data_IF_049681743450
#
_entry.id   IF_049681743450
#
_cell.length_a   1.000
_cell.length_b   1.000
_cell.length_c   1.000
_cell.angle_alpha   90.00
_cell.angle_beta   90.00
_cell.angle_gamma   90.00
#
_symmetry.space_group_name_H-M   'P 1'
#
loop_
_entity.id
_entity.type
_entity.pdbx_description
1 polymer ?
#
# COMPACT_ATOMS: atom_id res chain seq x y z
N UNK A 1 -51.04 39.79 -48.61
CA UNK A 1 -49.85 38.55 -48.48
C UNK A 1 -49.98 38.34 -47.02
N UNK A 2 -50.87 37.36 -46.39
CA UNK A 2 -51.19 37.23 -45.11
C UNK A 2 -50.34 36.06 -44.57
N UNK A 3 -48.79 36.70 -44.02
CA UNK A 3 -47.73 36.30 -42.91
C UNK A 3 -48.35 35.26 -42.19
N UNK A 4 -48.60 33.94 -42.20
CA UNK A 4 -48.66 32.66 -41.59
C UNK A 4 -47.57 32.25 -40.38
N UNK A 5 -47.81 32.50 -39.45
CA UNK A 5 -46.38 32.00 -38.45
C UNK A 5 -46.18 30.85 -38.00
N UNK A 6 -45.63 29.60 -38.40
CA UNK A 6 -45.97 28.53 -37.93
C UNK A 6 -45.74 28.06 -36.27
N UNK A 7 -46.55 27.62 -35.86
CA UNK A 7 -46.33 27.16 -34.61
C UNK A 7 -44.66 26.29 -33.88
N UNK A 8 -43.69 26.71 -33.32
CA UNK A 8 -43.02 25.89 -32.95
C UNK A 8 -43.58 24.69 -32.15
N UNK A 9 -42.87 23.54 -31.96
CA UNK A 9 -43.18 22.49 -31.63
C UNK A 9 -42.49 22.14 -30.33
N UNK A 10 -43.59 21.48 -29.31
CA UNK A 10 -42.99 21.55 -27.94
C UNK A 10 -41.85 20.48 -28.23
N UNK A 11 -40.68 21.44 -26.97
CA UNK A 11 -39.41 20.79 -26.32
C UNK A 11 -39.96 19.43 -26.00
N UNK A 12 -39.16 18.77 -26.51
CA UNK A 12 -38.96 17.26 -26.14
C UNK A 12 -38.34 16.85 -24.63
N UNK A 13 -39.02 17.06 -23.32
CA UNK A 13 -38.51 15.97 -22.22
C UNK A 13 -37.20 15.79 -22.05
N UNK A 14 -36.43 16.36 -21.47
CA UNK A 14 -34.84 15.73 -21.28
C UNK A 14 -35.16 14.57 -20.26
N UNK A 15 -35.14 13.71 -20.55
CA UNK A 15 -35.21 12.63 -19.33
C UNK A 15 -33.49 12.79 -18.50
N UNK A 16 -34.24 12.90 -17.24
CA UNK A 16 -32.85 13.43 -16.17
C UNK A 16 -31.90 12.81 -16.25
N UNK A 17 -30.32 12.51 -16.48
CA UNK A 17 -29.44 12.13 -16.59
C UNK A 17 -29.48 12.00 -15.16
N UNK A 18 -29.17 10.04 -15.17
CA UNK A 18 -28.48 9.50 -14.25
C UNK A 18 -27.45 9.83 -13.43
N UNK A 19 -26.88 10.16 -12.29
CA UNK A 19 -25.99 10.93 -12.36
C UNK A 19 -25.12 10.24 -12.16
N UNK A 20 -23.42 10.85 -12.84
CA UNK A 20 -21.76 9.84 -12.75
C UNK A 20 -21.63 9.52 -11.08
N UNK A 21 -22.26 10.43 -10.00
CA UNK A 21 -22.10 10.52 -9.32
C UNK A 21 -22.32 9.07 -8.26
N UNK A 22 -23.78 8.40 -8.44
CA UNK A 22 -24.15 7.58 -7.72
C UNK A 22 -23.43 6.07 -8.72
N UNK A 23 -23.13 6.15 -9.96
CA UNK A 23 -22.24 5.60 -10.67
C UNK A 23 -20.95 5.15 -9.63
N UNK A 24 -19.97 5.91 -9.41
CA UNK A 24 -19.02 6.08 -8.95
C UNK A 24 -18.97 6.00 -7.31
N UNK A 25 -19.86 6.55 -6.92
CA UNK A 25 -20.09 5.72 -5.75
C UNK A 25 -20.46 4.66 -5.53
N UNK A 26 -21.20 3.30 -6.41
CA UNK A 26 -21.82 2.38 -6.68
C UNK A 26 -19.87 1.14 -6.27
N UNK A 27 -19.06 2.29 -7.50
CA UNK A 27 -17.53 1.54 -7.80
C UNK A 27 -16.75 1.50 -6.31
N UNK A 28 -16.84 2.40 -5.48
CA UNK A 28 -16.32 2.79 -4.46
C UNK A 28 -16.89 1.65 -3.26
N UNK A 29 -17.83 1.48 -3.32
CA UNK A 29 -19.03 0.70 -2.16
C UNK A 29 -18.62 -0.72 -2.92
N UNK A 30 -18.61 -1.29 -3.85
CA UNK A 30 -18.09 -2.75 -4.77
C UNK A 30 -16.38 -2.89 -4.37
N UNK A 31 -15.91 -1.85 -4.50
CA UNK A 31 -14.52 -2.06 -4.27
C UNK A 31 -13.85 -2.11 -2.13
N UNK A 32 -14.80 -1.38 -1.81
CA UNK A 32 -14.95 -1.83 -0.58
C UNK A 32 -15.66 -2.69 0.10
N UNK A 33 -16.26 -3.33 0.08
CA UNK A 33 -16.72 -4.50 -0.17
C UNK A 33 -15.95 -5.86 -0.28
N UNK A 34 -15.27 -5.82 -1.50
CA UNK A 34 -13.99 -6.47 -1.25
C UNK A 34 -12.91 -6.65 -0.74
N UNK A 35 -12.46 -5.63 -0.33
CA UNK A 35 -11.37 -5.19 0.60
C UNK A 35 -11.76 -5.59 2.38
N UNK A 36 -13.04 -5.38 2.67
CA UNK A 36 -13.36 -5.62 4.07
C UNK A 36 -13.96 -7.18 3.48
N UNK A 37 -13.91 -7.57 3.07
CA UNK A 37 -14.33 -9.45 2.63
C UNK A 37 -12.89 -9.76 2.62
N UNK A 38 -11.57 -9.17 2.27
CA UNK A 38 -10.02 -9.94 2.49
C UNK A 38 -10.04 -9.51 3.82
N UNK A 39 -9.75 -8.62 4.19
CA UNK A 39 -9.41 -7.66 5.93
C UNK A 39 -9.99 -9.11 6.61
N UNK A 40 -10.90 -9.58 6.40
CA UNK A 40 -11.60 -10.24 7.20
C UNK A 40 -10.93 -11.80 7.01
N UNK A 41 -10.52 -11.83 6.31
CA UNK A 41 -9.77 -13.45 5.71
C UNK A 41 -8.18 -13.13 6.20
N UNK A 42 -7.59 -11.96 6.03
CA UNK A 42 -6.65 -11.62 6.40
C UNK A 42 -6.31 -12.09 7.84
N UNK A 43 -7.00 -11.33 8.96
CA UNK A 43 -7.29 -11.40 10.32
C UNK A 43 -7.14 -12.72 10.40
N UNK A 44 -7.61 -13.04 10.43
CA UNK A 44 -8.02 -14.85 10.12
C UNK A 44 -6.85 -16.20 10.17
N UNK A 45 -6.23 -15.32 9.00
CA UNK A 45 -4.36 -15.70 8.59
C UNK A 45 -3.48 -15.26 9.51
N UNK A 46 -3.52 -14.23 10.23
CA UNK A 46 -2.82 -13.80 11.27
C UNK A 46 -2.26 -14.09 12.67
N UNK A 47 -2.20 -15.56 12.71
CA UNK A 47 -1.89 -16.16 13.40
C UNK A 47 -0.13 -16.21 14.08
N UNK A 48 -0.56 -16.45 15.76
CA UNK A 48 1.14 -17.31 15.77
C UNK A 48 1.75 -17.97 14.91
N UNK A 49 3.59 -17.74 14.34
CA UNK A 49 4.02 -18.66 13.08
C UNK A 49 3.32 -18.71 11.96
N UNK A 50 2.32 -17.91 11.58
CA UNK A 50 2.18 -17.57 10.23
C UNK A 50 3.20 -16.38 9.68
N UNK A 51 3.89 -16.90 8.32
CA UNK A 51 5.18 -16.15 7.97
C UNK A 51 4.09 -14.90 6.74
N UNK A 52 4.60 -13.50 6.93
CA UNK A 52 4.63 -12.56 6.73
C UNK A 52 4.00 -12.51 5.15
N UNK A 53 5.08 -13.34 4.87
CA UNK A 53 5.50 -12.92 3.32
C UNK A 53 4.14 -13.75 2.24
N UNK A 54 3.61 -15.09 3.02
CA UNK A 54 2.38 -15.80 2.97
C UNK A 54 0.91 -15.16 3.23
N UNK A 55 0.94 -14.55 4.07
CA UNK A 55 -0.14 -13.34 4.50
C UNK A 55 -0.26 -12.25 2.99
N UNK A 56 1.07 -12.00 2.41
CA UNK A 56 1.09 -10.55 1.58
C UNK A 56 0.75 -11.52 0.63
N UNK A 57 1.15 -12.21 0.23
CA UNK A 57 1.01 -13.38 -1.00
C UNK A 57 -0.69 -14.01 -1.33
N UNK A 58 -1.09 -14.55 -0.30
CA UNK A 58 -2.70 -14.85 0.07
C UNK A 58 -3.60 -13.78 -0.27
N UNK A 59 -2.96 -12.47 0.15
CA UNK A 59 -3.84 -11.11 0.44
C UNK A 59 -4.13 -10.36 -0.93
N UNK A 60 -3.26 -10.31 -1.51
CA UNK A 60 -2.64 -9.86 -3.19
C UNK A 60 -3.75 -10.80 -4.09
N UNK A 61 -3.55 -12.11 -3.54
CA UNK A 61 -4.39 -13.03 -4.68
C UNK A 61 -6.11 -13.29 -4.17
N UNK A 62 -6.55 -13.00 -3.29
CA UNK A 62 -7.79 -12.56 -2.68
C UNK A 62 -8.37 -11.53 -2.74
N UNK A 63 -7.90 -10.37 -3.16
CA UNK A 63 -7.75 -9.35 -3.81
C UNK A 63 -8.14 -9.28 -5.45
N UNK A 64 -7.41 -10.03 -6.17
CA UNK A 64 -7.39 -10.32 -7.58
C UNK A 64 -8.57 -11.27 -7.63
N UNK A 65 -8.71 -12.47 -6.53
CA UNK A 65 -10.04 -13.25 -6.86
C UNK A 65 -11.39 -12.19 -6.89
N UNK A 66 -11.62 -11.46 -5.80
CA UNK A 66 -12.85 -11.03 -5.29
C UNK A 66 -12.95 -9.77 -6.29
N UNK A 67 -12.24 -9.21 -6.91
CA UNK A 67 -12.46 -7.75 -8.33
C UNK A 67 -12.34 -9.02 -8.98
N UNK A 68 -11.73 -9.78 -9.74
CA UNK A 68 -12.29 -10.56 -11.14
C UNK A 68 -13.55 -11.11 -11.18
N UNK A 69 -14.35 -11.57 -9.74
CA UNK A 69 -15.61 -11.64 -10.07
C UNK A 69 -16.93 -10.29 -10.30
N UNK A 70 -16.25 -9.28 -10.13
CA UNK A 70 -17.38 -7.96 -10.58
C UNK A 70 -16.82 -7.39 -12.01
N UNK A 71 -18.07 -6.56 -12.16
CA UNK A 71 -17.64 -5.63 -13.82
C UNK A 71 -17.02 -6.47 -14.88
N UNK A 72 -17.58 -7.95 -15.14
CA UNK A 72 -16.99 -8.65 -16.28
C UNK A 72 -17.78 -8.36 -17.70
N UNK A 73 -18.43 -7.31 -17.63
CA UNK A 73 -19.13 -6.83 -18.74
C UNK A 73 -18.88 -5.54 -19.32
N UNK A 74 -18.46 -4.83 -20.38
CA UNK A 74 -17.97 -4.00 -20.72
C UNK A 74 -19.24 -2.97 -20.75
N UNK A 75 -18.83 -1.73 -19.95
CA UNK A 75 -19.91 -0.70 -19.64
C UNK A 75 -19.29 0.12 -20.98
N UNK A 76 -20.58 0.59 -21.90
CA UNK A 76 -20.67 1.31 -22.94
C UNK A 76 -19.30 0.96 -23.73
N UNK A 77 -18.84 -0.31 -24.27
CA UNK A 77 -18.13 -0.81 -25.36
C UNK A 77 -16.77 -1.40 -24.37
N UNK A 78 -16.11 -0.56 -23.31
CA UNK A 78 -14.92 -0.05 -22.59
C UNK A 78 -14.53 -1.19 -21.71
N UNK A 79 -13.81 -2.40 -21.81
CA UNK A 79 -13.79 -3.27 -20.25
C UNK A 79 -12.99 -1.96 -19.27
N UNK A 80 -13.49 -2.80 -17.90
CA UNK A 80 -13.63 -1.86 -16.72
C UNK A 80 -12.26 -2.20 -16.21
N UNK A 81 -11.32 -0.94 -15.93
CA UNK A 81 -9.69 -1.19 -15.22
C UNK A 81 -10.05 -1.71 -13.71
N UNK A 82 -9.38 -2.79 -13.27
CA UNK A 82 -9.90 -3.22 -11.94
C UNK A 82 -8.54 -4.13 -11.24
N UNK A 83 -8.17 -3.73 -10.37
CA UNK A 83 -7.09 -4.73 -9.89
C UNK A 83 -7.01 -4.21 -8.55
N UNK A 84 -5.43 -4.32 -7.86
CA UNK A 84 -5.31 -3.94 -6.85
C UNK A 84 -4.86 -2.50 -6.70
N UNK A 85 -5.41 -1.78 -5.83
CA UNK A 85 -5.00 -0.26 -5.30
C UNK A 85 -4.14 0.04 -4.27
N UNK A 86 -3.85 -0.90 -3.44
CA UNK A 86 -2.65 -0.90 -2.70
C UNK A 86 -2.35 -1.97 -2.27
N UNK A 87 -0.79 -2.60 -2.56
CA UNK A 87 -0.51 -4.17 -2.16
C UNK A 87 -0.46 -4.44 -0.63
N UNK A 88 -0.95 -6.07 -0.58
CA UNK A 88 -1.03 -6.59 1.02
C UNK A 88 0.23 -6.19 1.61
N UNK A 89 0.35 -5.51 2.74
CA UNK A 89 1.16 -5.02 3.21
C UNK A 89 1.01 -5.45 4.82
N UNK A 90 2.07 -6.09 5.67
CA UNK A 90 1.99 -6.67 6.73
C UNK A 90 2.73 -5.93 7.70
N UNK A 91 2.76 -5.19 8.26
CA UNK A 91 3.95 -4.55 9.14
C UNK A 91 3.61 -4.76 11.19
N UNK A 92 4.71 -4.93 11.23
CA UNK A 92 4.73 -5.87 12.32
C UNK A 92 5.65 -4.72 13.48
N UNK A 93 4.67 -4.60 14.88
CA UNK A 93 5.08 -3.90 15.70
C UNK A 93 5.87 -2.49 15.70
N UNK A 94 6.99 -2.20 15.65
CA UNK A 94 7.88 -0.65 15.51
C UNK A 94 7.54 0.02 14.02
N UNK A 95 7.50 -1.14 13.06
CA UNK A 95 7.51 -0.92 11.39
C UNK A 95 5.99 -0.17 11.53
N UNK A 96 5.53 1.10 11.01
CA UNK A 96 5.24 1.82 10.98
C UNK A 96 4.38 1.36 9.52
N UNK A 97 4.57 1.25 8.67
CA UNK A 97 3.75 0.76 7.26
C UNK A 97 5.10 0.09 6.18
N UNK A 98 4.12 -0.05 4.75
CA UNK A 98 4.77 -0.42 3.80
C UNK A 98 5.16 -1.85 3.70
N UNK A 99 5.02 -2.47 4.50
CA UNK A 99 6.60 -3.93 4.74
C UNK A 99 5.41 -5.04 3.90
N UNK A 100 5.96 -5.84 2.77
CA UNK A 100 5.54 -6.47 1.93
C UNK A 100 6.82 -7.22 1.35
N UNK A 101 7.51 -7.85 1.66
CA UNK A 101 9.13 -8.54 1.65
C UNK A 101 8.33 -9.80 0.60
N UNK A 102 9.84 -9.74 0.17
CA UNK A 102 9.47 -10.76 -1.80
C UNK A 102 10.18 -12.22 -0.76
N UNK A 103 9.92 -13.44 -2.36
CA UNK A 103 10.25 -14.58 -1.80
C UNK A 103 11.69 -14.67 -1.97
N UNK A 104 11.99 -15.47 -0.91
CA UNK A 104 13.44 -15.84 -0.99
C UNK A 104 13.47 -17.26 -2.08
N UNK A 105 13.68 -17.15 -3.57
CA UNK A 105 14.46 -18.00 -4.69
C UNK A 105 15.05 -18.82 -4.20
N UNK A 106 15.21 -19.56 -2.96
CA UNK A 106 16.66 -20.52 -3.19
C UNK A 106 16.67 -21.83 -4.71
N UNK A 107 17.74 -21.23 -5.37
CA UNK A 107 18.38 -22.00 -6.64
C UNK A 107 19.07 -23.46 -6.42
N UNK A 108 18.83 -24.32 -6.27
CA UNK A 108 19.15 -25.59 -6.00
C UNK A 108 20.11 -25.69 -7.57
N UNK A 109 20.97 -25.19 -7.48
CA UNK A 109 21.87 -25.43 -8.91
C UNK A 109 22.34 -27.16 -9.25
N UNK A 110 22.37 -27.65 -9.83
CA UNK A 110 23.26 -28.71 -10.14
C UNK A 110 24.04 -28.50 -10.78
N UNK A 111 25.36 -28.34 -9.76
CA UNK A 111 26.78 -27.53 -10.37
C UNK A 111 27.49 -28.93 -10.95
N UNK A 112 28.17 -29.12 -11.68
CA UNK A 112 29.46 -30.30 -11.88
C UNK A 112 30.46 -28.94 -11.08
N UNK A 113 31.19 -29.69 -9.98
CA UNK A 113 32.67 -29.43 -10.12
C UNK A 113 33.22 -27.78 -10.25
N UNK A 114 32.99 -26.57 -9.08
CA UNK A 114 33.73 -25.51 -8.67
C UNK A 114 33.27 -24.70 -7.88
N UNK A 115 33.65 -24.50 -6.54
CA UNK A 115 33.13 -23.78 -5.58
C UNK A 115 33.64 -22.44 -5.21
N UNK A 116 33.30 -21.77 -4.94
CA UNK A 116 34.07 -20.19 -4.69
C UNK A 116 33.80 -20.07 -3.21
N UNK A 117 34.04 -19.94 -2.21
CA UNK A 117 34.18 -19.61 -0.88
C UNK A 117 34.54 -17.96 -0.54
N UNK A 118 33.82 -16.59 -0.26
CA UNK A 118 34.36 -15.48 0.18
C UNK A 118 34.44 -15.92 1.67
N UNK A 119 35.79 -16.06 2.59
CA UNK A 119 36.11 -16.01 3.64
C UNK A 119 37.45 -15.20 3.99
N UNK A 120 37.59 -14.44 5.03
CA UNK A 120 38.21 -13.17 5.65
C UNK A 120 40.08 -13.34 5.45
N UNK A 121 40.50 -14.66 4.78
CA UNK A 121 41.59 -14.59 4.13
C UNK A 121 41.72 -15.36 3.28
N UNK A 122 42.40 -14.88 2.11
CA UNK A 122 42.49 -15.32 0.71
C UNK A 122 43.97 -16.32 0.64
N UNK A 123 43.43 -17.84 1.38
CA UNK A 123 44.05 -19.02 0.72
C UNK A 123 43.19 -20.03 -0.19
N UNK A 124 44.09 -19.95 -1.35
CA UNK A 124 43.63 -21.47 -2.44
C UNK A 124 43.93 -22.74 -2.00
N UNK A 125 43.01 -23.64 -2.13
CA UNK A 125 43.02 -24.57 -1.82
C UNK A 125 42.22 -25.57 -3.06
N UNK A 126 42.79 -26.45 -4.06
CA UNK A 126 42.18 -27.63 -4.63
C UNK A 126 41.74 -28.79 -3.59
N UNK A 127 40.42 -28.93 -3.80
CA UNK A 127 39.80 -30.71 -3.50
C UNK A 127 39.48 -30.61 -4.80
N UNK A 128 39.84 -32.46 -4.53
CA UNK A 128 39.65 -33.53 -5.95
C UNK A 128 38.41 -34.11 -5.28
N UNK A 129 37.22 -34.34 -6.55
CA UNK A 129 36.37 -34.82 -6.08
C UNK A 129 36.14 -36.02 -5.49
N UNK A 130 37.54 -36.69 -4.85
CA UNK A 130 37.27 -37.98 -3.39
C UNK A 130 36.94 -37.31 -2.40
N UNK A 131 37.05 -36.29 -2.36
CA UNK A 131 37.37 -35.40 -0.69
C UNK A 131 35.65 -35.65 -0.44
N UNK A 132 35.21 -35.60 -1.50
CA UNK A 132 32.78 -34.75 -0.95
C UNK A 132 32.23 -36.00 -0.69
N UNK A 133 32.11 -36.35 0.75
CA UNK A 133 31.13 -37.32 1.38
C UNK A 133 30.18 -36.53 1.13
N UNK A 134 28.63 -37.66 0.88
CA UNK A 134 27.54 -36.92 0.49
C UNK A 134 26.08 -36.24 1.20
N UNK A 135 27.10 -36.04 2.40
CA UNK A 135 26.44 -35.47 3.45
C UNK A 135 26.36 -33.51 3.02
N UNK A 136 27.52 -33.19 2.25
CA UNK A 136 28.46 -31.74 2.38
C UNK A 136 27.70 -31.03 1.31
N UNK A 137 26.26 -30.99 1.43
CA UNK A 137 25.42 -29.92 0.21
C UNK A 137 25.89 -28.70 0.73
N UNK A 138 26.36 -27.86 -0.19
CA UNK A 138 27.08 -26.74 0.05
C UNK A 138 25.60 -25.84 -0.82
N UNK A 139 25.05 -25.06 0.08
CA UNK A 139 23.84 -24.04 0.32
C UNK A 139 24.98 -22.55 -0.17
N UNK A 140 24.91 -22.55 -1.01
CA UNK A 140 25.13 -21.06 -1.25
C UNK A 140 24.19 -20.08 -1.53
N UNK A 141 23.82 -19.65 -0.38
CA UNK A 141 22.97 -18.50 -0.59
C UNK A 141 23.30 -17.32 -1.33
N UNK A 142 22.97 -17.78 -2.55
CA UNK A 142 22.65 -16.28 -3.43
C UNK A 142 21.15 -15.40 -3.36
N UNK A 143 21.80 -14.29 -2.35
CA UNK A 143 20.93 -12.75 -2.33
C UNK A 143 19.63 -13.55 -1.67
N UNK A 144 19.36 -13.71 -0.39
CA UNK A 144 18.28 -13.92 0.26
C UNK A 144 17.63 -12.52 0.72
N UNK A 145 16.61 -12.43 0.46
CA UNK A 145 15.63 -11.19 1.38
C UNK A 145 15.94 -11.93 2.99
N UNK A 146 16.27 -11.38 3.87
CA UNK A 146 16.61 -11.69 5.34
C UNK A 146 14.94 -11.52 5.95
N UNK A 147 14.34 -10.27 5.08
CA UNK A 147 12.95 -10.14 5.63
C UNK A 147 12.24 -11.57 5.23
N UNK A 148 12.16 -11.75 4.27
CA UNK A 148 10.97 -13.06 3.54
C UNK A 148 10.89 -14.17 4.81
N UNK A 149 11.92 -14.06 6.19
CA UNK A 149 11.66 -15.00 6.76
C UNK A 149 10.71 -15.00 8.06
N UNK A 150 10.23 -13.48 8.11
CA UNK A 150 9.37 -13.00 9.30
C UNK A 150 8.17 -13.81 9.28
N UNK A 151 8.11 -14.06 10.87
CA UNK A 151 6.91 -15.09 11.45
C UNK A 151 6.50 -14.39 12.64
N UNK A 152 4.84 -14.02 12.38
CA UNK A 152 4.37 -13.32 13.53
C UNK A 152 4.41 -14.07 14.57
N UNK A 153 4.77 -13.41 16.10
CA UNK A 153 4.52 -13.80 17.35
C UNK A 153 3.74 -13.44 18.01
N UNK A 154 3.18 -14.34 18.90
CA UNK A 154 1.95 -14.08 20.05
C UNK A 154 2.69 -12.38 20.77
N UNK A 155 1.60 -11.97 21.12
CA UNK A 155 1.42 -10.20 21.38
C UNK A 155 2.26 -9.46 20.50
N UNK A 156 2.52 -9.71 18.87
CA UNK A 156 2.78 -8.83 18.17
C UNK A 156 1.41 -7.71 17.39
N UNK A 157 2.00 -6.39 17.73
CA UNK A 157 1.03 -5.68 16.69
C UNK A 157 0.94 -5.82 15.36
N UNK A 158 0.00 -6.07 14.51
CA UNK A 158 0.12 -6.62 13.12
C UNK A 158 -0.60 -5.59 12.66
N UNK A 159 -0.18 -4.48 11.52
CA UNK A 159 -0.95 -3.68 10.99
C UNK A 159 -1.20 -4.11 9.52
N UNK A 160 -2.18 -4.60 8.99
CA UNK A 160 -2.72 -5.10 7.78
C UNK A 160 -3.20 -3.60 6.95
N UNK A 161 -2.62 -4.21 5.64
CA UNK A 161 -3.05 -2.81 4.63
C UNK A 161 -3.70 -2.89 3.52
N UNK A 162 -4.24 -2.98 2.84
CA UNK A 162 -4.88 -3.54 1.42
C UNK A 162 -5.66 -2.87 0.57
N UNK A 163 -5.58 -2.70 -0.50
CA UNK A 163 -6.70 -2.07 -1.57
C UNK A 163 -6.59 -2.55 -2.49
N UNK A 164 -8.13 -1.98 -2.96
CA UNK A 164 -8.82 -2.49 -4.57
C UNK A 164 -9.40 -1.41 -5.44
N UNK A 165 -9.11 -1.15 -6.31
CA UNK A 165 -9.64 -0.24 -7.38
C UNK A 165 -10.89 -0.93 -8.49
N UNK A 166 -12.04 -0.44 -8.43
CA UNK A 166 -12.91 -0.46 -9.88
C UNK A 166 -12.81 0.86 -10.29
N UNK A 167 -12.53 0.86 -12.33
CA UNK A 167 -12.34 2.16 -12.98
C UNK A 167 -11.73 3.35 -12.49
N UNK A 168 -10.74 3.07 -11.97
CA UNK A 168 -10.05 3.76 -10.96
C UNK A 168 -10.57 4.19 -9.81
N UNK A 169 -11.47 3.80 -9.22
CA UNK A 169 -12.07 4.04 -7.94
C UNK A 169 -11.23 3.32 -6.78
N UNK A 170 -10.53 3.95 -5.70
CA UNK A 170 -10.00 3.26 -4.57
C UNK A 170 -11.10 3.02 -3.61
N UNK A 171 -10.95 2.05 -2.97
CA UNK A 171 -10.52 1.44 -1.51
C UNK A 171 -9.48 0.77 -1.10
N UNK A 172 -9.42 1.42 0.10
CA UNK A 172 -7.77 1.07 0.45
C UNK A 172 -8.55 1.12 2.44
N UNK A 173 -8.03 0.59 3.03
CA UNK A 173 -8.19 -0.40 4.55
C UNK A 173 -7.48 -0.55 5.09
N UNK A 174 -6.99 -0.18 6.44
CA UNK A 174 -6.10 -0.83 7.13
C UNK A 174 -6.39 -0.89 8.35
N UNK A 175 -6.00 -2.30 9.05
CA UNK A 175 -6.35 -2.49 10.36
C UNK A 175 -5.09 -2.75 11.00
N UNK A 176 -5.31 -2.95 12.31
CA UNK A 176 -4.15 -3.25 13.46
C UNK A 176 -4.63 -3.70 14.29
N UNK A 177 -4.31 -5.45 14.77
CA UNK A 177 -4.36 -6.04 15.59
C UNK A 177 -3.46 -6.66 16.25
N UNK A 178 -3.91 -7.58 17.36
CA UNK A 178 -2.84 -8.14 18.25
C UNK A 178 -2.88 -9.89 18.26
N UNK A 179 -1.66 -10.23 17.73
CA UNK A 179 -1.81 -12.05 17.65
C UNK A 179 -1.98 -12.46 18.59
N UNK A 180 -3.30 -13.49 18.77
CA UNK A 180 -3.59 -14.35 19.80
C UNK A 180 -4.35 -13.38 21.12
N UNK A 181 -4.56 -11.80 21.08
CA UNK A 181 -5.96 -11.21 21.59
C UNK A 181 -7.10 -12.01 21.75
N UNK A 182 -7.62 -12.08 22.62
CA UNK A 182 -8.72 -12.92 23.13
C UNK A 182 -9.70 -12.20 24.05
N UNK A 183 -10.94 -12.38 24.18
CA UNK A 183 -11.98 -11.96 24.74
C UNK A 183 -11.24 -12.52 26.53
N UNK A 184 -11.01 -13.18 26.63
CA UNK A 184 -10.06 -14.42 27.50
C UNK A 184 -8.63 -13.99 27.89
N UNK A 185 -8.27 -13.17 27.08
CA UNK A 185 -6.38 -12.54 26.95
C UNK A 185 -6.45 -11.37 26.42
N UNK A 186 -7.41 -10.66 27.51
CA UNK A 186 -6.94 -8.85 26.59
C UNK A 186 -5.73 -8.28 26.95
N UNK A 187 -5.86 -7.39 25.54
CA UNK A 187 -4.55 -6.54 25.51
C UNK A 187 -4.64 -5.68 26.46
N UNK A 188 -3.21 -5.25 27.22
CA UNK A 188 -2.86 -4.37 28.34
C UNK A 188 -1.68 -4.00 28.03
N UNK A 189 -1.41 -2.67 28.56
CA UNK A 189 -0.21 -1.87 28.93
C UNK A 189 -0.15 -0.84 27.61
N UNK A 190 1.15 -0.20 27.14
CA UNK A 190 1.05 0.48 26.30
C UNK A 190 0.93 -0.11 24.95
N UNK A 191 0.65 -1.23 24.24
CA UNK A 191 -0.31 -1.56 23.70
C UNK A 191 -1.53 -1.52 23.12
N UNK A 192 -2.07 -1.50 24.73
CA UNK A 192 -3.54 -1.39 24.55
C UNK A 192 -3.70 0.08 23.96
N UNK A 193 -2.90 1.29 25.27
CA UNK A 193 -3.05 2.22 25.12
C UNK A 193 -2.76 2.78 23.96
N UNK A 194 -1.75 2.66 22.81
CA UNK A 194 -1.40 3.07 21.91
C UNK A 194 -2.59 2.58 20.65
N UNK A 195 -3.37 1.89 20.68
CA UNK A 195 -4.27 0.80 19.77
C UNK A 195 -5.61 2.05 20.09
N UNK A 196 -5.93 1.82 21.08
CA UNK A 196 -7.12 2.75 21.73
C UNK A 196 -7.05 4.43 21.62
N UNK A 197 -5.82 4.60 21.35
CA UNK A 197 -5.45 6.18 21.08
C UNK A 197 -5.58 6.21 19.14
N UNK A 198 -5.18 5.23 18.75
CA UNK A 198 -5.51 5.25 17.39
C UNK A 198 -7.03 4.99 17.18
N UNK A 199 -7.53 4.26 17.61
CA UNK A 199 -8.94 4.03 17.27
C UNK A 199 -9.91 5.18 17.36
N UNK A 200 -9.66 5.64 18.64
CA UNK A 200 -10.59 7.23 19.62
C UNK A 200 -9.71 8.04 18.35
N UNK A 201 -8.74 8.22 17.69
CA UNK A 201 -8.21 9.44 16.87
C UNK A 201 -8.60 9.25 15.25
N UNK A 202 -9.17 8.32 15.24
CA UNK A 202 -9.97 7.41 13.91
C UNK A 202 -11.46 7.95 13.80
N UNK A 203 -11.92 7.70 15.42
CA UNK A 203 -12.84 8.06 15.33
C UNK A 203 -13.43 10.11 15.64
N UNK A 204 -12.63 10.31 15.70
CA UNK A 204 -12.59 11.85 16.14
C UNK A 204 -12.34 12.56 14.54
N UNK A 205 -11.54 11.75 13.78
CA UNK A 205 -11.47 12.32 12.24
C UNK A 205 -12.04 12.07 12.44
N UNK A 206 -12.83 11.32 11.55
CA UNK A 206 -14.08 11.08 10.91
C UNK A 206 -15.13 12.36 11.27
N UNK A 207 -15.33 12.37 12.56
CA UNK A 207 -16.69 13.80 12.67
C UNK A 207 -15.92 14.50 12.21
N UNK A 208 -14.84 14.62 12.36
CA UNK A 208 -14.36 16.26 12.09
C UNK A 208 -14.18 16.55 10.65
N UNK A 209 -13.85 15.59 9.84
CA UNK A 209 -13.78 15.54 7.97
C UNK A 209 -15.42 15.66 7.81
N UNK A 210 -15.81 16.95 7.41
CA UNK A 210 -17.06 17.66 7.29
C UNK A 210 -17.12 18.77 6.10
N UNK A 211 -17.91 19.10 5.37
CA UNK A 211 -18.15 20.23 4.42
C UNK A 211 -18.06 21.28 5.37
N UNK A 212 -17.35 22.69 4.67
CA UNK A 212 -16.27 23.50 5.46
C UNK A 212 -15.98 23.29 6.36
N UNK A 213 -15.33 22.16 7.50
CA UNK A 213 -14.09 22.16 8.12
C UNK A 213 -12.68 22.11 7.78
N UNK A 214 -11.69 22.63 8.04
CA UNK A 214 -10.23 22.62 7.67
C UNK A 214 -9.52 21.47 8.19
N UNK A 215 -8.66 21.11 7.15
CA UNK A 215 -7.96 20.10 7.74
C UNK A 215 -6.87 20.23 8.67
N UNK A 216 -6.52 21.42 9.02
CA UNK A 216 -5.83 21.83 10.55
C UNK A 216 -6.64 21.64 11.73
N UNK A 217 -8.20 20.97 11.69
CA UNK A 217 -9.10 21.03 12.63
C UNK A 217 -8.67 19.87 13.27
N UNK A 218 -8.87 19.06 12.07
CA UNK A 218 -8.23 17.41 12.07
C UNK A 218 -7.44 16.56 12.58
N UNK A 219 -6.36 17.23 12.24
CA UNK A 219 -4.60 17.56 12.94
C UNK A 219 -4.56 17.37 14.56
N UNK A 220 -5.03 18.91 15.01
CA UNK A 220 -5.36 19.06 16.47
C UNK A 220 -6.14 18.56 16.62
N UNK A 221 -7.47 17.67 16.64
CA UNK A 221 -8.04 17.00 16.95
C UNK A 221 -7.50 15.55 17.40
N UNK A 222 -7.07 15.34 16.40
CA UNK A 222 -6.03 13.71 16.32
C UNK A 222 -4.95 14.30 17.54
N UNK A 223 -4.25 15.10 17.57
CA UNK A 223 -3.15 15.17 18.34
C UNK A 223 -3.49 15.33 19.92
N UNK A 224 -4.41 15.94 20.16
CA UNK A 224 -5.05 15.89 21.19
C UNK A 224 -5.58 14.80 21.65
N UNK A 225 -5.94 13.79 21.03
CA UNK A 225 -6.56 12.61 21.61
C UNK A 225 -5.36 11.61 21.52
N UNK A 226 -4.56 11.60 21.05
CA UNK A 226 -3.22 10.75 21.40
C UNK A 226 -2.42 11.42 22.03
N UNK A 227 -2.12 12.47 22.37
CA UNK A 227 -1.81 12.72 23.88
C UNK A 227 -2.54 12.70 25.11
N UNK A 228 -3.97 12.49 25.02
CA UNK A 228 -4.70 11.79 26.44
C UNK A 228 -3.91 10.42 26.72
N UNK A 229 -3.78 9.66 25.61
CA UNK A 229 -3.33 8.33 26.33
C UNK A 229 -1.41 8.47 26.09
N UNK A 230 -1.01 9.62 26.50
CA UNK A 230 0.32 9.32 26.59
C UNK A 230 1.54 9.32 24.94
N UNK A 231 0.38 9.01 23.68
CA UNK A 231 0.91 8.96 22.57
C UNK A 231 0.85 10.19 21.61
N UNK A 232 1.90 10.03 20.52
CA UNK A 232 2.05 10.74 19.60
C UNK A 232 1.41 10.72 18.66
N UNK A 233 0.78 10.90 17.18
CA UNK A 233 0.77 10.91 16.16
C UNK A 233 2.43 10.98 14.99
N UNK A 234 2.02 9.92 14.21
CA UNK A 234 3.46 10.03 13.15
C UNK A 234 3.64 11.02 12.56
N UNK A 235 5.10 11.81 12.57
CA UNK A 235 5.09 12.98 11.92
C UNK A 235 5.30 13.06 10.69
N UNK A 236 4.37 13.66 9.95
CA UNK A 236 4.47 14.31 8.39
C UNK A 236 3.63 13.06 7.78
N UNK A 237 3.00 12.16 8.10
CA UNK A 237 2.28 11.16 7.90
C UNK A 237 0.66 11.86 7.33
N UNK A 238 0.37 11.49 6.21
CA UNK A 238 -0.59 12.29 5.12
C UNK A 238 -1.95 11.34 4.88
N UNK A 239 -3.05 11.74 5.66
CA UNK A 239 -4.39 11.53 4.76
C UNK A 239 -4.59 12.48 3.76
N UNK A 240 -5.26 11.67 2.32
CA UNK A 240 -5.40 12.15 1.07
C UNK A 240 -6.88 12.37 0.41
N UNK A 241 -7.08 13.57 -0.14
CA UNK A 241 -7.93 13.26 -1.40
C UNK A 241 -7.44 12.09 -2.40
N UNK A 242 -9.12 11.86 -2.39
CA UNK A 242 -8.95 10.73 -3.59
C UNK A 242 -9.66 11.18 -4.36
N UNK A 243 -9.29 10.64 -5.98
CA UNK A 243 -10.45 10.49 -7.09
C UNK A 243 -9.98 9.44 -8.02
N UNK A 244 -10.81 9.46 -9.30
CA UNK A 244 -10.37 8.47 -10.40
C UNK A 244 -8.53 8.57 -10.86
N UNK A 245 -8.16 7.17 -10.63
CA UNK A 245 -7.21 7.26 -10.77
C UNK A 245 -5.98 7.35 -9.53
N UNK A 246 -6.19 8.27 -8.56
CA UNK A 246 -5.35 8.96 -7.76
C UNK A 246 -6.01 8.50 -6.58
N UNK A 247 -4.57 8.14 -5.58
CA UNK A 247 -4.97 8.00 -4.03
C UNK A 247 -4.24 9.25 -3.23
N UNK A 248 -3.06 9.67 -3.98
CA UNK A 248 -2.43 10.82 -3.28
C UNK A 248 -2.59 12.05 -3.67
N UNK A 249 -4.25 12.44 -3.57
CA UNK A 249 -4.47 13.47 -4.53
C UNK A 249 -3.76 15.33 -3.54
N UNK A 250 -3.75 16.35 -4.19
CA UNK A 250 -3.30 17.28 -3.66
C UNK A 250 -3.94 17.86 -2.10
N UNK A 251 -4.99 17.87 -2.15
CA UNK A 251 -5.49 18.13 -0.36
C UNK A 251 -5.48 16.84 0.46
N UNK A 252 -4.71 17.69 1.24
CA UNK A 252 -4.04 16.53 2.41
C UNK A 252 -4.16 17.09 3.77
N UNK A 253 -4.51 15.95 4.68
CA UNK A 253 -4.32 16.35 6.34
C UNK A 253 -2.88 15.97 6.41
N UNK A 254 -2.14 16.64 7.41
CA UNK A 254 -1.32 16.06 7.84
C UNK A 254 -1.18 15.86 9.23
N UNK A 255 -0.48 14.82 9.80
CA UNK A 255 -0.20 13.88 11.60
C UNK A 255 1.18 15.25 11.20
N UNK A 256 0.53 15.31 12.76
CA UNK A 256 2.16 15.59 13.84
C UNK A 256 3.00 16.39 12.96
N UNK A 257 3.00 17.61 12.24
CA UNK A 257 3.87 18.16 11.02
C UNK A 257 5.03 18.67 11.93
N UNK A 258 6.36 18.80 11.52
CA UNK A 258 7.66 19.94 11.85
C UNK A 258 7.01 21.08 11.66
N UNK A 259 7.86 21.62 12.12
CA UNK A 259 7.66 23.49 11.83
C UNK A 259 8.11 23.94 10.42
N UNK A 260 8.77 23.03 9.40
CA UNK A 260 8.99 23.32 8.34
C UNK A 260 7.77 22.94 7.42
N UNK A 261 7.03 21.58 7.76
CA UNK A 261 5.88 21.38 7.06
C UNK A 261 4.57 22.57 7.49
N UNK A 262 4.75 22.93 8.52
CA UNK A 262 3.72 23.59 8.69
C UNK A 262 3.76 25.19 7.84
N UNK A 263 4.48 25.41 7.20
CA UNK A 263 5.12 26.60 6.19
C UNK A 263 4.64 25.92 4.68
N UNK A 264 4.88 25.13 4.38
CA UNK A 264 4.30 24.68 3.25
C UNK A 264 3.29 24.00 3.29
N UNK A 265 2.64 23.13 4.24
CA UNK A 265 1.23 22.93 3.94
C UNK A 265 -0.20 23.63 3.74
N UNK A 266 -0.66 23.52 2.83
CA UNK A 266 -1.55 24.39 2.62
C UNK A 266 -2.95 23.98 3.36
N UNK A 267 -3.62 25.06 3.64
CA UNK A 267 -4.98 24.88 4.41
C UNK A 267 -6.05 24.63 3.17
N UNK A 268 -6.44 23.21 3.03
CA UNK A 268 -7.61 22.86 2.44
C UNK A 268 -9.64 23.06 3.48
N UNK A 269 -9.99 23.48 2.63
CA UNK A 269 -11.70 23.50 3.22
C UNK A 269 -11.93 22.41 2.39
N UNK A 270 -12.87 21.05 3.58
CA UNK A 270 -13.50 19.61 3.04
C UNK A 270 -14.59 20.42 2.36
N UNK A 271 -14.72 19.78 1.04
CA UNK A 271 -16.31 20.25 0.17
C UNK A 271 -17.19 18.67 0.09
N UNK A 272 -18.48 18.67 -0.27
CA UNK A 272 -19.49 17.86 -0.62
C UNK A 272 -19.24 16.61 -1.86
N UNK A 273 -19.46 15.71 -1.48
CA UNK A 273 -18.42 15.06 -2.94
C UNK A 273 -17.05 14.57 -2.78
N UNK A 274 -16.57 15.31 -2.01
CA UNK A 274 -14.88 14.62 -2.03
C UNK A 274 -14.76 13.02 -1.61
N UNK A 275 -14.14 12.46 -1.89
CA UNK A 275 -13.53 11.22 -1.27
C UNK A 275 -12.11 11.26 -0.52
N UNK A 276 -12.15 10.72 0.44
CA UNK A 276 -10.29 10.95 1.31
C UNK A 276 -10.23 9.16 1.89
N UNK A 277 -9.08 9.19 1.22
CA UNK A 277 -8.71 8.08 2.42
C UNK A 277 -8.00 8.34 3.96
N UNK A 278 -8.67 8.30 5.10
CA UNK A 278 -7.74 9.07 6.48
C UNK A 278 -7.25 7.48 6.90
N UNK A 279 -6.19 8.27 7.26
CA UNK A 279 -4.82 7.48 7.99
C UNK A 279 -4.49 8.00 8.82
N UNK A 280 -4.23 7.13 10.60
CA UNK A 280 -4.46 7.40 11.60
C UNK A 280 -3.27 7.05 12.24
N UNK A 281 -1.57 6.97 11.80
CA UNK A 281 -0.62 6.05 12.92
C UNK A 281 -0.59 6.74 13.65
N UNK A 282 -0.36 6.13 15.01
CA UNK A 282 0.02 6.57 16.41
C UNK A 282 0.97 5.77 17.23
N UNK A 283 2.23 6.48 17.30
CA UNK A 283 3.11 6.19 18.27
C UNK A 283 3.12 5.92 19.46
N UNK A 284 3.61 4.79 20.20
CA UNK A 284 4.37 4.84 21.95
C UNK A 284 5.29 5.86 22.34
N UNK A 285 6.13 6.21 21.07
CA UNK A 285 7.59 7.02 21.22
C UNK A 285 7.02 8.53 21.65
N UNK A 286 8.50 9.12 22.17
CA UNK A 286 8.40 10.27 22.61
C UNK A 286 8.24 11.57 21.40
N UNK A 287 8.85 11.43 20.77
CA UNK A 287 9.22 12.26 19.56
C UNK A 287 8.04 11.80 18.26
N UNK A 288 7.18 10.73 18.11
CA UNK A 288 6.81 10.46 17.06
C UNK A 288 7.11 10.29 15.90
N UNK A 289 8.60 10.36 15.66
CA UNK A 289 9.35 10.43 14.80
C UNK A 289 9.48 9.19 13.82
N UNK A 290 9.06 9.22 12.52
CA UNK A 290 9.15 7.43 11.97
C UNK A 290 10.53 7.77 11.45
N UNK A 291 11.56 6.37 11.44
CA UNK A 291 13.04 6.25 10.81
C UNK A 291 12.76 5.54 9.86
N UNK A 292 13.40 5.52 8.94
CA UNK A 292 13.45 4.75 7.70
C UNK A 292 14.17 3.40 8.11
N UNK A 293 13.46 2.58 7.98
CA UNK A 293 14.13 1.17 8.02
C UNK A 293 15.47 0.75 7.68
N UNK A 294 16.12 -0.41 7.44
CA UNK A 294 17.12 -1.06 7.02
C UNK A 294 16.50 -1.58 5.74
N UNK A 295 15.03 -2.16 6.52
CA UNK A 295 13.98 -2.95 5.00
C UNK A 295 14.28 -2.45 3.75
N UNK A 296 13.99 -3.08 2.98
CA UNK A 296 13.91 -2.69 1.25
C UNK A 296 12.87 -2.23 1.10
N UNK A 297 12.83 -1.43 -0.24
CA UNK A 297 11.21 -0.59 -0.69
C UNK A 297 10.96 -1.76 -1.47
N UNK A 298 9.87 -2.33 -2.21
CA UNK A 298 9.30 -3.43 -2.50
C UNK A 298 8.24 -2.47 -3.34
N UNK A 299 7.68 -1.28 -2.73
CA UNK A 299 6.24 -0.85 -3.18
C UNK A 299 6.91 0.13 -3.70
N UNK A 300 5.93 0.41 -5.18
CA UNK A 300 6.45 1.53 -6.03
C UNK A 300 5.00 2.28 -6.42
N UNK A 301 4.81 3.34 -7.12
CA UNK A 301 3.93 4.05 -7.57
C UNK A 301 4.08 4.93 -9.02
N UNK A 302 3.74 4.63 -10.22
CA UNK A 302 4.36 5.25 -11.20
C UNK A 302 3.32 6.25 -11.50
N UNK A 303 3.91 7.01 -11.86
CA UNK A 303 3.39 8.59 -11.83
C UNK A 303 3.32 9.10 -12.98
N UNK A 304 2.63 9.59 -13.75
CA UNK A 304 1.91 9.47 -15.45
C UNK A 304 2.26 10.63 -15.85
N UNK A 305 2.23 11.64 -14.90
CA UNK A 305 3.26 13.24 -15.25
C UNK A 305 4.20 13.55 -15.85
N UNK A 306 4.89 12.43 -15.08
CA UNK A 306 6.85 13.08 -15.51
C UNK A 306 7.14 11.98 -16.67
N UNK A 307 7.42 12.67 -17.54
CA UNK A 307 8.32 11.91 -18.71
C UNK A 307 9.69 12.20 -18.95
N UNK A 308 10.36 11.02 -19.08
CA UNK A 308 11.85 11.16 -18.45
C UNK A 308 11.98 9.73 -19.73
N UNK A 309 13.26 10.11 -20.77
CA UNK A 309 13.90 8.38 -21.62
C UNK A 309 14.47 8.50 -20.88
N UNK A 310 14.49 7.06 -19.69
CA UNK A 310 15.50 6.14 -19.44
C UNK A 310 16.57 5.98 -20.76
N UNK A 311 17.43 5.84 -20.11
CA UNK A 311 19.32 6.01 -20.59
C UNK A 311 19.48 3.90 -20.61
N UNK A 312 18.95 3.17 -19.21
CA UNK A 312 19.62 2.53 -18.79
C UNK A 312 18.77 1.01 -20.08
N UNK A 313 19.40 0.17 -20.78
CA UNK A 313 18.14 -0.68 -21.58
C UNK A 313 17.82 -1.76 -20.30
N UNK A 314 18.19 -2.00 -19.11
CA UNK A 314 17.43 -2.36 -18.03
C UNK A 314 16.45 -1.99 -17.57
N UNK A 315 16.54 -0.47 -17.37
CA UNK A 315 15.54 0.57 -16.78
C UNK A 315 14.42 0.53 -17.70
N UNK A 316 14.56 0.61 -18.97
CA UNK A 316 13.86 0.47 -19.96
C UNK A 316 12.66 -0.24 -20.20
N UNK A 317 13.20 -1.61 -20.02
CA UNK A 317 12.30 -3.08 -19.99
C UNK A 317 11.80 -3.07 -18.86
N UNK A 318 12.17 -2.92 -17.94
CA UNK A 318 11.28 -2.41 -16.61
C UNK A 318 10.36 -1.81 -16.33
N UNK A 319 10.79 -0.77 -16.96
CA UNK A 319 9.42 0.55 -16.96
C UNK A 319 8.43 0.07 -18.46
N UNK A 320 8.64 -0.21 -18.78
CA UNK A 320 7.80 -0.93 -20.61
C UNK A 320 6.81 -1.89 -19.82
N UNK A 321 7.36 -2.65 -18.79
CA UNK A 321 6.96 -3.57 -18.14
C UNK A 321 5.99 -3.62 -17.01
N UNK A 322 6.19 -2.58 -15.84
CA UNK A 322 5.81 -1.37 -15.03
C UNK A 322 4.24 -0.78 -15.61
N UNK A 323 4.21 -0.17 -17.22
CA UNK A 323 3.32 0.02 -17.57
C UNK A 323 2.31 -0.22 -18.39
N UNK A 324 2.82 -1.94 -18.52
CA UNK A 324 1.46 -2.71 -18.72
C UNK A 324 0.95 -3.66 -17.47
N UNK A 325 1.99 -3.35 -16.42
CA UNK A 325 1.20 -4.52 -15.37
C UNK A 325 0.64 -3.73 -14.70
N UNK A 326 1.53 -2.50 -14.07
CA UNK A 326 1.21 -1.40 -13.21
C UNK A 326 -0.03 -0.22 -13.53
N UNK A 327 -0.81 -0.41 -12.88
CA UNK A 327 -1.69 0.76 -13.16
C UNK A 327 -1.49 2.14 -12.76
N UNK A 328 -2.30 3.17 -12.41
CA UNK A 328 -2.18 4.31 -11.66
C UNK A 328 -1.23 4.21 -10.53
N UNK A 329 -1.56 2.62 -9.51
CA UNK A 329 -2.00 2.81 -8.14
C UNK A 329 -0.66 2.07 -7.64
N UNK A 330 -0.09 2.48 -6.62
CA UNK A 330 0.85 1.51 -5.83
C UNK A 330 0.98 -0.17 -6.74
N UNK A 331 2.21 -0.72 -6.41
CA UNK A 331 2.34 -1.84 -7.07
C UNK A 331 3.72 -2.59 -6.08
N UNK A 332 3.55 -3.97 -5.74
CA UNK A 332 4.53 -4.50 -5.34
C UNK A 332 5.29 -5.03 -6.61
N UNK A 333 6.87 -4.94 -6.68
CA UNK A 333 7.81 -5.96 -7.15
C UNK A 333 7.53 -7.33 -7.92
N UNK A 334 7.14 -7.70 -6.74
CA UNK A 334 6.40 -9.42 -6.83
C UNK A 334 5.66 -9.81 -8.60
N UNK A 335 4.86 -8.01 -8.82
CA UNK A 335 3.91 -8.20 -10.02
C UNK A 335 5.08 -8.30 -11.29
N UNK A 336 6.13 -7.86 -11.18
CA UNK A 336 6.98 -8.16 -11.93
C UNK A 336 7.87 -9.39 -12.95
N UNK A 337 7.77 -9.38 -13.91
CA UNK A 337 8.62 -11.26 -14.26
C UNK A 337 9.90 -11.83 -13.26
N UNK A 338 10.73 -10.85 -13.34
CA UNK A 338 11.72 -10.77 -12.37
C UNK A 338 12.28 -9.87 -11.45
N UNK A 339 12.62 -9.96 -10.15
CA UNK A 339 12.25 -9.50 -9.26
C UNK A 339 13.83 -8.65 -9.12
N UNK A 340 15.20 -9.78 -9.49
CA UNK A 340 16.29 -8.85 -9.24
C UNK A 340 16.67 -7.77 -10.43
N UNK A 341 15.62 -8.12 -11.73
CA UNK A 341 15.77 -7.11 -12.53
C UNK A 341 15.40 -5.95 -12.14
N UNK A 342 13.97 -5.47 -11.75
CA UNK A 342 13.32 -5.10 -11.79
C UNK A 342 13.32 -4.29 -10.19
N UNK A 343 14.34 -4.54 -9.36
CA UNK A 343 15.34 -3.74 -8.57
C UNK A 343 16.20 -2.67 -8.94
N UNK A 344 16.90 -3.60 -9.79
CA UNK A 344 17.78 -2.61 -10.68
C UNK A 344 17.22 -1.53 -11.33
N UNK A 345 16.26 -1.80 -12.19
CA UNK A 345 15.75 -1.27 -13.41
C UNK A 345 15.17 0.48 -12.88
N UNK A 346 14.47 -0.03 -11.74
CA UNK A 346 13.69 0.88 -11.04
C UNK A 346 14.38 2.18 -10.69
N UNK A 347 15.96 1.85 -10.15
CA UNK A 347 16.45 2.95 -9.61
C UNK A 347 16.50 4.07 -10.00
N UNK A 348 16.49 3.66 -11.71
CA UNK A 348 16.81 4.96 -12.54
C UNK A 348 15.39 5.67 -12.74
N UNK A 349 14.49 5.05 -12.53
CA UNK A 349 13.06 5.68 -13.05
C UNK A 349 12.56 6.17 -11.43
N UNK A 350 13.10 5.91 -10.25
CA UNK A 350 12.69 6.64 -9.45
C UNK A 350 13.82 7.98 -8.63
N UNK A 351 15.19 7.55 -9.68
CA UNK A 351 15.95 8.92 -9.70
C UNK A 351 15.80 10.29 -10.50
N UNK A 352 14.71 9.81 -11.68
CA UNK A 352 13.99 10.54 -12.79
C UNK A 352 12.47 11.07 -12.16
N UNK A 353 12.00 10.34 -11.12
CA UNK A 353 10.57 10.87 -10.40
C UNK A 353 9.34 9.74 -11.23
N UNK A 354 9.98 9.12 -12.29
CA UNK A 354 8.87 8.32 -12.52
C UNK A 354 8.12 7.17 -12.13
N UNK A 355 8.88 7.04 -11.19
CA UNK A 355 8.26 6.22 -10.67
C UNK A 355 8.53 6.49 -8.19
N UNK A 356 7.83 7.18 -7.94
CA UNK A 356 7.78 7.09 -6.28
C UNK A 356 7.73 5.90 -5.62
N UNK A 357 9.07 5.20 -4.68
CA UNK A 357 9.15 4.72 -3.83
C UNK A 357 8.24 4.80 -2.44
N UNK A 358 7.67 3.72 -2.24
CA UNK A 358 7.06 4.01 -0.47
C UNK A 358 7.70 2.59 0.15
N UNK A 359 8.51 3.68 1.06
CA UNK A 359 10.02 3.10 1.55
C UNK A 359 8.96 2.41 3.11
N UNK A 360 9.56 1.44 3.58
CA UNK A 360 9.37 1.16 4.74
C UNK A 360 9.67 1.72 5.79
N UNK A 361 9.09 2.28 6.62
CA UNK A 361 9.40 3.23 8.04
C UNK A 361 8.99 2.71 9.66
#
# INVERSE_FOLDING_TARGET
>A
MSDSEKPAAPAADKKPATSTLEADLTKYKTAADVVNNVMKKLIELSVEGAKVIDICTEGDKLIEQGIGAVYNKPIKGVRVSKGIAFPTCVSVNNTVSHFSPLACVAFLFPFPSRVLFCGAKQQWKEFKESDLKKTDLLLVFYSSDSQSSQTLAKDDVVKLHIGAHIDGFASVSAETIIVGASAENPVTGRRADVIKAAWTAAEIAMRTVKAGNKNWAVTEAVGRVAAAWDCKPVEGMLSCQQTQNVIDGKKRIILNPSEAQKKEFEAVTFAEGEVWGIDILVSTGEDGKARAEESRTTIYQRDSTITYQLKMKTSRAVFSEVQKKAGAFPFNIRVLEDEKRARMGLQEAVQHSLVKPYDVV
#
